data_IF_050642622040
#
_entry.id   IF_050642622040
#
_cell.length_a   1.000
_cell.length_b   1.000
_cell.length_c   1.000
_cell.angle_alpha   90.00
_cell.angle_beta   90.00
_cell.angle_gamma   90.00
#
_symmetry.space_group_name_H-M   'P 1'
#
loop_
_entity.id
_entity.type
_entity.pdbx_description
1 polymer ?
#
# COMPACT_ATOMS: atom_id res chain seq x y z
N UNK A 1 22.93 -1.35 -14.37
CA UNK A 1 22.15 -1.20 -13.51
C UNK A 1 21.29 -0.62 -13.08
N UNK A 2 20.27 -0.56 -12.84
CA UNK A 2 19.43 -0.70 -12.58
C UNK A 2 19.23 0.28 -11.12
N UNK A 3 18.82 1.47 -10.77
CA UNK A 3 18.89 1.59 -10.22
C UNK A 3 17.57 0.94 -9.07
N UNK A 4 18.00 1.06 -7.93
CA UNK A 4 17.58 0.45 -6.83
C UNK A 4 15.76 1.64 -6.67
N UNK A 5 15.16 0.44 -6.71
CA UNK A 5 13.91 1.25 -6.10
C UNK A 5 13.49 1.27 -5.13
N UNK A 6 13.50 2.47 -4.24
CA UNK A 6 13.64 3.22 -3.26
C UNK A 6 12.23 2.44 -2.75
N UNK A 7 11.25 2.61 -3.30
CA UNK A 7 10.15 1.51 -2.55
C UNK A 7 9.71 0.26 -2.84
N UNK A 8 11.02 -0.49 -3.60
CA UNK A 8 10.15 -1.94 -4.00
C UNK A 8 9.82 -2.85 -2.68
N UNK A 9 10.77 -2.29 -1.55
CA UNK A 9 10.24 -3.43 -0.54
C UNK A 9 9.00 -2.57 0.40
N UNK A 10 8.63 -1.31 0.16
CA UNK A 10 7.31 -0.77 0.65
C UNK A 10 6.23 -1.22 -0.34
N UNK A 11 6.67 -1.54 -1.76
CA UNK A 11 5.72 -2.05 -2.33
C UNK A 11 4.89 -3.43 -2.50
N UNK A 12 6.24 -3.91 -2.10
CA UNK A 12 6.36 -5.61 -1.69
C UNK A 12 4.87 -5.79 -0.33
N UNK A 13 5.45 -4.77 0.84
CA UNK A 13 4.46 -4.82 1.90
C UNK A 13 3.01 -4.30 1.72
N UNK A 14 3.18 -3.37 1.04
CA UNK A 14 1.46 -2.80 0.60
C UNK A 14 0.97 -4.21 0.00
N UNK A 15 1.35 -4.86 -1.11
CA UNK A 15 0.90 -5.94 -1.62
C UNK A 15 0.18 -7.01 -0.71
N UNK A 16 1.61 -7.37 0.27
CA UNK A 16 0.95 -8.25 1.46
C UNK A 16 0.04 -8.07 2.12
N UNK A 17 0.09 -6.86 2.29
CA UNK A 17 -0.64 -6.19 3.95
C UNK A 17 -2.59 -6.01 2.78
N UNK A 18 -2.67 -5.67 1.55
CA UNK A 18 -3.56 -5.94 0.84
C UNK A 18 -3.91 -7.20 0.82
N UNK A 19 -3.11 -8.12 0.26
CA UNK A 19 -3.74 -9.34 0.47
C UNK A 19 -4.39 -9.99 1.34
N UNK A 20 -3.50 -10.00 2.29
CA UNK A 20 -3.91 -10.49 3.75
C UNK A 20 -5.51 -9.86 4.15
N UNK A 21 -5.67 -8.53 3.59
CA UNK A 21 -7.00 -8.30 4.36
C UNK A 21 -8.17 -8.10 2.68
N UNK A 22 -7.40 -9.16 1.87
CA UNK A 22 -8.69 -9.20 0.62
C UNK A 22 -9.07 -7.87 0.43
N UNK A 23 -8.26 -7.04 0.32
CA UNK A 23 -8.76 -5.71 -0.81
C UNK A 23 -9.61 -4.94 0.25
N UNK A 24 -9.60 -4.90 1.97
CA UNK A 24 -10.25 -3.86 2.64
C UNK A 24 -9.69 -3.35 2.89
N UNK A 25 -8.48 -2.96 2.83
CA UNK A 25 -7.96 -1.54 3.70
C UNK A 25 -7.51 -0.86 2.80
N UNK A 26 -7.96 0.27 2.85
CA UNK A 26 -7.42 1.61 2.24
C UNK A 26 -5.75 1.94 2.14
N UNK A 27 -5.33 2.89 1.73
CA UNK A 27 -4.44 3.90 1.37
C UNK A 27 -4.02 4.50 3.02
N UNK A 28 -5.26 4.31 3.88
CA UNK A 28 -4.70 5.02 4.98
C UNK A 28 -4.29 3.96 6.13
N UNK A 29 -4.96 2.42 6.12
CA UNK A 29 -4.90 1.78 6.92
C UNK A 29 -3.83 1.07 6.93
N UNK A 30 -3.19 1.03 5.25
CA UNK A 30 -2.01 0.36 4.83
C UNK A 30 -0.85 1.00 5.22
N UNK A 31 -1.24 2.40 5.15
CA UNK A 31 0.22 3.38 5.45
C UNK A 31 0.00 3.14 7.60
N UNK A 32 -0.84 2.78 7.80
CA UNK A 32 -0.14 2.68 9.75
C UNK A 32 0.09 1.30 9.50
N UNK A 33 -0.13 0.05 8.87
CA UNK A 33 0.42 -0.83 8.95
C UNK A 33 1.94 -0.67 8.75
N UNK A 34 2.47 0.30 7.55
CA UNK A 34 3.57 0.34 7.13
C UNK A 34 4.26 1.31 8.62
N UNK A 35 3.80 1.88 8.98
CA UNK A 35 4.67 2.63 10.06
C UNK A 35 4.82 1.90 11.34
N UNK A 36 3.98 0.59 11.38
CA UNK A 36 3.98 -0.24 12.88
C UNK A 36 5.34 -0.93 12.14
N UNK A 37 5.53 -1.32 10.92
CA UNK A 37 6.39 -2.20 10.51
C UNK A 37 8.21 -1.33 10.07
N UNK A 38 7.78 -0.18 10.58
CA UNK A 38 8.85 0.60 10.50
C UNK A 38 9.40 1.61 9.21
N UNK A 39 8.45 1.37 8.25
CA UNK A 39 8.56 2.04 7.15
C UNK A 39 8.16 3.52 7.42
N UNK A 40 8.75 4.74 6.35
CA UNK A 40 8.56 5.60 7.23
C UNK A 40 7.77 6.52 5.39
N UNK A 41 7.11 6.31 5.34
CA UNK A 41 5.87 6.52 4.35
C UNK A 41 4.99 7.47 4.45
N UNK A 42 4.30 7.99 3.80
CA UNK A 42 2.91 8.66 3.87
C UNK A 42 1.82 8.45 3.29
N UNK A 43 1.22 8.47 3.61
CA UNK A 43 -0.19 8.03 2.95
C UNK A 43 -0.43 8.65 1.94
N UNK A 44 0.32 10.04 1.03
CA UNK A 44 0.02 10.22 -0.04
C UNK A 44 0.98 9.25 -0.71
N UNK A 45 2.06 8.69 -0.33
CA UNK A 45 3.50 8.21 -1.00
C UNK A 45 2.62 6.51 -1.20
N UNK A 46 1.92 6.22 -0.40
CA UNK A 46 1.24 5.18 0.04
C UNK A 46 -0.07 4.86 -1.63
N UNK A 47 -0.53 5.66 -1.56
CA UNK A 47 -1.29 5.89 -2.64
C UNK A 47 -1.12 6.22 -4.23
N UNK A 48 -0.63 6.74 -4.12
CA UNK A 48 0.44 6.68 -5.36
C UNK A 48 0.74 5.06 -5.68
N UNK A 49 1.95 4.39 -4.74
CA UNK A 49 2.14 3.17 -5.28
C UNK A 49 0.69 2.42 -5.24
N UNK A 50 0.21 2.22 -4.56
CA UNK A 50 -1.39 1.79 -4.39
C UNK A 50 -1.72 1.46 -6.17
N UNK A 51 -1.88 2.82 -6.52
CA UNK A 51 -2.64 3.40 -8.02
C UNK A 51 -1.68 3.07 -8.91
N UNK A 52 0.06 2.42 -8.58
CA UNK A 52 0.54 1.87 -9.26
C UNK A 52 0.49 0.41 -9.96
N UNK A 53 0.23 -0.04 -8.51
CA UNK A 53 0.38 -1.41 -8.15
C UNK A 53 -0.97 -2.14 -8.88
N UNK A 54 -2.18 -1.53 -9.19
CA UNK A 54 -3.30 -1.52 -9.41
C UNK A 54 -4.23 -2.23 -8.20
N UNK A 55 -3.62 -1.46 -7.38
CA UNK A 55 -4.53 -2.03 -5.70
C UNK A 55 -5.69 -0.93 -5.95
N UNK A 56 -6.49 -1.37 -5.17
CA UNK A 56 -7.44 -0.54 -4.82
C UNK A 56 -8.50 -1.05 -3.74
N UNK A 57 -8.95 -0.01 -2.91
CA UNK A 57 -9.74 -0.58 -2.09
C UNK A 57 -11.42 -1.38 -2.47
N UNK A 58 -11.50 -2.58 -2.14
CA UNK A 58 -12.51 -3.40 -2.98
C UNK A 58 -13.77 -2.79 -1.76
N UNK A 59 -14.08 -2.16 -0.91
CA UNK A 59 -15.50 -1.69 0.44
C UNK A 59 -15.59 -0.72 -1.08
N UNK A 60 -16.89 -1.51 -1.35
CA UNK A 60 -17.95 -0.61 -1.90
C UNK A 60 -19.10 -0.10 -1.40
N UNK A 61 -19.36 0.93 -1.13
CA UNK A 61 -20.44 1.48 -0.88
C UNK A 61 -21.54 1.52 -1.60
N UNK A 62 -22.25 1.15 -1.41
CA UNK A 62 -23.45 0.75 -2.36
C UNK A 62 -24.28 1.54 -2.57
N UNK A 63 -24.65 2.24 -3.25
CA UNK A 63 -25.56 3.11 -3.42
C UNK A 63 -26.56 3.16 -3.34
#
# INVERSE_FOLDING_TARGET
MQKEDKYASVKEEITTIYHENRGRYGYRRITAELHKREFSVNHKTVQRLMKELGLVCRIRMKK
#
